data_IF_476840849617
#
_entry.id   IF_476840849617
#
_cell.length_a   1.000
_cell.length_b   1.000
_cell.length_c   1.000
_cell.angle_alpha   90.00
_cell.angle_beta   90.00
_cell.angle_gamma   90.00
#
_symmetry.space_group_name_H-M   'P 1'
#
loop_
_entity.id
_entity.type
_entity.pdbx_description
1 polymer ?
#
# COMPACT_ATOMS: atom_id res chain seq x y z
N UNK A 1 10.05 -13.25 11.27
CA UNK A 1 9.34 -11.54 10.68
C UNK A 1 9.77 -12.01 9.50
N UNK A 2 9.35 -10.79 8.59
CA UNK A 2 9.63 -10.44 7.19
C UNK A 2 9.40 -8.22 7.39
N UNK A 3 10.47 -8.66 7.07
CA UNK A 3 10.11 -7.11 6.40
C UNK A 3 10.46 -7.11 5.02
N UNK A 4 9.64 -6.07 4.44
CA UNK A 4 9.56 -5.86 3.19
C UNK A 4 9.73 -4.00 2.81
N UNK A 5 10.61 -3.83 2.04
CA UNK A 5 10.54 -2.15 1.47
C UNK A 5 10.23 -2.26 -0.27
N UNK A 6 10.57 -0.92 -0.28
CA UNK A 6 11.05 -0.87 -1.68
C UNK A 6 12.32 0.33 -1.59
N UNK A 7 12.98 -0.30 -2.69
CA UNK A 7 14.44 0.65 -3.00
C UNK A 7 14.31 0.47 -4.85
N UNK A 8 15.37 2.01 -5.15
CA UNK A 8 15.79 1.62 -5.96
C UNK A 8 17.49 0.66 -6.20
N UNK A 9 17.51 -0.04 -7.51
CA UNK A 9 18.78 -0.46 -7.54
C UNK A 9 19.93 -0.35 -8.47
N UNK A 10 19.26 0.80 -9.26
CA UNK A 10 20.53 1.26 -10.30
C UNK A 10 20.80 3.18 -10.18
N UNK A 11 19.67 3.84 -10.24
CA UNK A 11 19.49 4.85 -10.88
C UNK A 11 18.94 5.81 -9.68
N UNK A 12 19.72 6.62 -9.06
CA UNK A 12 18.73 7.62 -7.77
C UNK A 12 17.88 7.84 -8.58
N UNK A 13 16.90 7.93 -7.18
CA UNK A 13 15.46 8.62 -7.88
C UNK A 13 14.08 7.39 -7.93
N UNK A 14 13.22 7.45 -8.98
CA UNK A 14 12.14 6.45 -8.48
C UNK A 14 11.93 5.67 -9.46
N UNK A 15 12.87 5.44 -10.78
CA UNK A 15 12.77 4.54 -11.95
C UNK A 15 13.65 3.06 -11.15
N UNK A 16 12.73 2.13 -12.38
CA UNK A 16 13.65 0.44 -11.96
C UNK A 16 13.49 0.27 -10.24
N UNK A 17 12.69 0.78 -9.55
CA UNK A 17 12.41 0.13 -8.24
C UNK A 17 11.60 -1.02 -7.93
N UNK A 18 12.53 -1.46 -7.19
CA UNK A 18 11.29 -3.15 -6.60
C UNK A 18 11.35 -3.03 -5.45
N UNK A 19 10.22 -4.11 -5.01
CA UNK A 19 10.11 -4.68 -3.70
C UNK A 19 11.19 -6.16 -3.14
N UNK A 20 12.20 -5.55 -2.34
CA UNK A 20 12.57 -6.25 -1.29
C UNK A 20 12.45 -6.79 0.14
N UNK A 21 12.59 -7.83 0.44
CA UNK A 21 12.79 -8.81 1.56
C UNK A 21 13.65 -9.03 2.54
N UNK A 22 13.37 -8.87 3.39
CA UNK A 22 14.67 -9.73 4.47
C UNK A 22 14.07 -10.23 5.91
N UNK A 23 14.24 -11.43 6.29
CA UNK A 23 14.34 -11.89 7.51
C UNK A 23 14.75 -11.64 8.83
N UNK A 24 14.19 -11.68 10.10
CA UNK A 24 15.15 -11.60 11.25
C UNK A 24 13.90 -12.73 12.20
N UNK A 25 14.96 -13.09 13.22
CA UNK A 25 14.15 -13.69 14.14
C UNK A 25 14.11 -12.83 15.32
N UNK A 26 14.88 -11.67 15.83
CA UNK A 26 15.26 -10.99 16.97
C UNK A 26 15.30 -9.76 16.38
N UNK A 27 15.05 -9.07 15.61
CA UNK A 27 15.02 -7.71 15.18
C UNK A 27 16.49 -7.30 14.95
N UNK A 28 17.66 -7.84 15.22
CA UNK A 28 18.81 -7.34 15.36
C UNK A 28 19.80 -8.65 14.15
N UNK A 29 19.86 -9.67 13.71
CA UNK A 29 20.36 -10.23 13.15
C UNK A 29 19.38 -10.27 11.79
N UNK A 30 19.65 -9.70 10.31
CA UNK A 30 18.71 -9.82 8.86
C UNK A 30 19.69 -10.69 7.84
N UNK A 31 19.33 -11.33 7.53
CA UNK A 31 19.33 -12.05 6.48
C UNK A 31 19.59 -11.14 5.18
N UNK A 32 20.73 -11.90 4.46
CA UNK A 32 20.57 -11.18 3.09
C UNK A 32 19.45 -10.52 2.03
N UNK A 33 19.13 -9.35 1.48
CA UNK A 33 18.35 -8.78 1.37
C UNK A 33 17.70 -9.77 -0.24
N UNK A 34 16.74 -9.72 -0.48
CA UNK A 34 16.68 -10.60 -2.03
C UNK A 34 15.02 -9.60 -2.21
N UNK A 35 15.16 -9.86 -3.81
CA UNK A 35 13.89 -9.18 -4.39
C UNK A 35 12.29 -10.13 -4.11
N UNK A 36 11.46 -9.29 -3.63
CA UNK A 36 10.40 -10.25 -3.17
C UNK A 36 9.28 -10.10 -4.28
N UNK A 37 9.18 -8.88 -4.84
CA UNK A 37 8.60 -8.44 -6.28
C UNK A 37 9.22 -7.32 -7.26
N UNK A 38 9.33 -8.14 -8.42
CA UNK A 38 9.87 -7.26 -9.65
C UNK A 38 9.02 -7.10 -10.72
N UNK A 39 8.29 -6.90 -10.84
CA UNK A 39 6.97 -6.39 -12.18
C UNK A 39 7.62 -5.80 -13.30
N UNK A 40 7.19 -6.10 -14.77
CA UNK A 40 7.62 -5.58 -15.56
C UNK A 40 7.46 -3.60 -15.80
N UNK A 41 7.24 -3.33 -14.83
CA UNK A 41 7.36 -1.88 -14.36
C UNK A 41 8.13 -1.42 -13.16
N UNK A 42 8.55 -0.03 -13.24
CA UNK A 42 9.22 0.10 -11.85
C UNK A 42 8.00 0.38 -10.74
N UNK A 43 8.19 -0.53 -9.46
CA UNK A 43 7.45 -0.38 -8.60
C UNK A 43 7.90 0.26 -7.10
N UNK A 44 6.89 0.98 -6.36
CA UNK A 44 7.31 1.71 -5.26
C UNK A 44 5.88 1.75 -4.33
N UNK A 45 6.24 1.97 -2.81
CA UNK A 45 5.06 1.81 -1.87
C UNK A 45 4.19 0.91 -1.70
N UNK A 46 4.54 -0.31 -0.96
CA UNK A 46 4.27 -1.81 -1.03
C UNK A 46 3.29 -1.85 0.06
N UNK A 47 2.31 -2.34 0.34
CA UNK A 47 1.78 -2.58 1.53
C UNK A 47 0.94 -4.56 1.17
N UNK A 48 1.01 -4.78 2.58
CA UNK A 48 0.89 -6.57 2.34
C UNK A 48 -0.64 -6.71 3.17
N UNK A 49 -1.69 -7.76 3.06
CA UNK A 49 -2.51 -8.39 3.73
C UNK A 49 -2.25 -9.49 4.07
N UNK A 50 -2.84 -10.22 4.26
CA UNK A 50 -3.22 -11.62 4.59
C UNK A 50 -5.10 -12.16 4.97
N UNK A 51 -5.47 -12.43 4.16
CA UNK A 51 -6.50 -13.54 3.94
C UNK A 51 -7.02 -14.81 3.36
N UNK A 52 -7.35 -15.55 4.15
CA UNK A 52 -7.52 -16.67 4.53
C UNK A 52 -5.73 -17.05 4.10
N UNK A 53 -5.27 -18.06 3.03
CA UNK A 53 -4.16 -18.60 2.71
C UNK A 53 -3.58 -17.24 1.79
N UNK A 54 -4.34 -16.24 1.57
CA UNK A 54 -3.60 -15.77 0.30
C UNK A 54 -3.13 -14.06 0.83
N UNK A 55 -1.95 -14.13 0.15
CA UNK A 55 -1.25 -12.58 0.29
C UNK A 55 -1.46 -11.70 -0.86
N UNK A 56 -2.18 -10.47 -0.37
CA UNK A 56 -2.69 -9.61 -1.16
C UNK A 56 -1.38 -8.13 -1.14
N UNK A 57 -0.50 -8.32 -1.89
CA UNK A 57 0.30 -6.76 -2.19
C UNK A 57 -0.20 -5.94 -3.11
N UNK A 58 -0.77 -4.61 -2.25
CA UNK A 58 -0.89 -3.39 -3.08
C UNK A 58 -0.12 -2.51 -2.93
N UNK A 59 0.65 -2.51 -4.24
CA UNK A 59 1.42 -1.51 -4.56
C UNK A 59 1.47 -0.63 -6.00
N UNK A 60 2.20 0.15 -5.66
CA UNK A 60 2.12 1.44 -6.57
C UNK A 60 3.40 1.06 -7.91
N UNK A 61 2.64 1.21 -9.08
CA UNK A 61 3.29 1.62 -10.66
C UNK A 61 3.67 2.99 -10.46
N UNK A 62 4.90 3.43 -10.68
CA UNK A 62 5.47 4.05 -10.92
C UNK A 62 6.30 4.53 -12.50
N UNK A 63 5.53 4.37 -13.60
CA UNK A 63 5.67 4.81 -14.59
C UNK A 63 5.09 5.64 -15.74
N UNK A 64 5.73 7.34 -15.83
CA UNK A 64 5.38 7.87 -16.25
C UNK A 64 6.14 8.62 -17.79
N UNK A 65 5.72 9.26 -18.89
CA UNK A 65 7.18 9.92 -19.93
C UNK A 65 6.05 9.38 -21.22
N UNK A 66 6.77 10.14 -22.07
CA UNK A 66 6.39 9.78 -23.35
C UNK A 66 5.67 8.63 -24.01
N UNK A 67 6.75 7.72 -23.40
CA UNK A 67 6.64 6.16 -24.45
C UNK A 67 5.19 5.65 -23.36
N UNK A 68 5.89 5.53 -21.82
CA UNK A 68 4.77 4.99 -21.52
C UNK A 68 3.53 5.09 -20.81
N UNK A 69 3.23 6.23 -21.04
CA UNK A 69 1.98 7.79 -20.63
C UNK A 69 2.05 7.45 -18.93
N UNK A 70 0.88 8.16 -18.77
CA UNK A 70 0.82 8.09 -16.99
C UNK A 70 0.52 6.90 -16.66
N UNK A 71 1.39 6.42 -15.99
CA UNK A 71 0.63 4.76 -15.09
C UNK A 71 0.97 4.93 -13.32
N UNK A 72 0.58 6.06 -12.80
CA UNK A 72 1.28 6.21 -11.47
C UNK A 72 0.12 5.89 -10.93
N UNK A 73 -0.36 4.95 -10.10
CA UNK A 73 -0.91 4.41 -9.55
C UNK A 73 -1.11 2.93 -8.70
N UNK A 74 -2.30 3.05 -7.74
CA UNK A 74 -2.05 1.44 -7.06
C UNK A 74 -2.92 0.10 -8.12
N UNK A 75 -1.93 -0.70 -7.57
CA UNK A 75 -2.46 -2.18 -8.04
C UNK A 75 -2.37 -2.96 -7.40
N UNK A 76 -2.46 -4.12 -7.04
CA UNK A 76 -2.36 -5.38 -6.86
C UNK A 76 -2.44 -6.62 -7.22
N UNK A 77 -1.21 -7.69 -6.46
CA UNK A 77 -0.50 -9.24 -6.54
C UNK A 77 -1.05 -10.02 -5.42
N UNK A 78 -0.99 -10.98 -6.04
CA UNK A 78 -1.38 -12.36 -4.78
C UNK A 78 -0.39 -12.92 -4.92
N UNK A 79 -0.33 -13.88 -3.72
CA UNK A 79 0.65 -14.92 -3.70
C UNK A 79 -0.04 -16.08 -2.91
N UNK A 80 0.44 -17.55 -2.11
CA UNK A 80 0.19 -18.01 -1.45
C UNK A 80 1.19 -17.85 -0.09
N UNK A 81 2.68 -17.58 -0.37
CA UNK A 81 3.55 -17.33 0.14
C UNK A 81 3.82 -15.74 0.77
N UNK A 82 4.71 -15.24 1.49
CA UNK A 82 4.98 -13.33 1.90
C UNK A 82 6.12 -13.31 0.71
N UNK A 83 6.94 -13.87 0.51
CA UNK A 83 7.76 -13.98 -0.21
C UNK A 83 7.86 -14.29 -1.81
N UNK A 84 6.47 -14.47 -2.57
CA UNK A 84 6.10 -14.48 -3.64
C UNK A 84 6.56 -16.01 -3.94
N UNK A 85 5.93 -16.23 -5.52
CA UNK A 85 6.09 -15.36 -6.30
C UNK A 85 4.52 -14.63 -6.62
N UNK A 86 4.60 -13.78 -6.63
CA UNK A 86 3.24 -12.95 -6.95
C UNK A 86 2.64 -12.53 -8.11
N UNK A 87 1.25 -12.75 -8.40
CA UNK A 87 0.64 -13.13 -9.98
C UNK A 87 -0.14 -11.72 -9.53
N UNK A 88 0.38 -10.92 -10.74
CA UNK A 88 -0.43 -9.49 -10.94
C UNK A 88 -2.18 -9.59 -11.44
N UNK A 89 -2.79 -9.05 -11.00
CA UNK A 89 -3.93 -9.17 -10.93
C UNK A 89 -4.38 -7.45 -11.76
N UNK A 90 -5.36 -7.75 -13.10
CA UNK A 90 -5.23 -6.46 -14.00
C UNK A 90 -6.63 -5.81 -13.13
N UNK A 91 -6.85 -4.56 -12.76
CA UNK A 91 -7.49 -3.96 -12.33
C UNK A 91 -8.29 -3.47 -13.55
N UNK A 92 -9.64 -2.85 -13.66
CA UNK A 92 -10.49 -2.43 -14.75
C UNK A 92 -9.88 -0.73 -14.49
N UNK A 93 -8.67 0.09 -14.30
CA UNK A 93 -8.48 1.13 -14.56
C UNK A 93 -7.27 1.03 -15.28
N UNK A 94 -6.77 2.08 -15.96
CA UNK A 94 -5.49 2.64 -16.66
C UNK A 94 -4.24 1.58 -16.68
N UNK A 95 -5.07 0.36 -17.68
CA UNK A 95 -4.20 -1.04 -17.49
C UNK A 95 -4.01 -1.38 -16.56
N UNK A 96 -4.55 -2.19 -15.30
CA UNK A 96 -4.54 -3.24 -14.51
C UNK A 96 -4.79 -2.13 -13.01
N UNK A 97 -4.59 -0.86 -12.86
CA UNK A 97 -4.94 -0.11 -11.91
C UNK A 97 -6.28 -0.54 -10.78
N UNK A 98 -6.46 -0.55 -9.93
CA UNK A 98 -7.77 -0.36 -8.85
C UNK A 98 -8.19 1.04 -7.84
N UNK A 99 -6.94 1.64 -7.92
CA UNK A 99 -7.50 3.16 -7.56
C UNK A 99 -7.20 4.41 -8.67
N UNK A 100 -8.01 5.27 -8.85
CA UNK A 100 -7.73 6.54 -9.88
C UNK A 100 -6.30 6.76 -9.93
N UNK A 101 -5.48 7.10 -10.87
CA UNK A 101 -4.42 7.44 -11.63
C UNK A 101 -4.05 8.78 -10.86
N UNK A 102 -2.69 8.71 -10.76
CA UNK A 102 -1.83 9.31 -9.92
C UNK A 102 -2.46 9.35 -8.22
N UNK A 103 -2.35 8.37 -7.80
CA UNK A 103 -2.66 7.78 -6.42
C UNK A 103 -1.22 6.83 -6.05
N UNK A 104 -0.74 7.25 -4.54
CA UNK A 104 0.19 6.19 -3.79
C UNK A 104 0.34 5.87 -2.25
N UNK A 105 1.05 5.15 -1.90
CA UNK A 105 0.70 4.83 -0.41
C UNK A 105 -0.25 4.69 -0.19
N UNK A 106 -0.43 3.14 -0.83
CA UNK A 106 -1.71 2.15 -0.43
C UNK A 106 -1.52 1.81 1.46
N UNK A 107 -2.69 1.75 1.37
CA UNK A 107 -2.48 1.12 3.34
C UNK A 107 -4.52 0.47 2.91
N UNK A 108 -4.08 -1.02 4.08
CA UNK A 108 -5.64 -1.34 3.55
C UNK A 108 -5.65 -2.20 4.81
N UNK A 109 -6.99 -2.11 5.28
CA UNK A 109 -7.57 -2.39 6.16
C UNK A 109 -9.16 -2.78 6.55
N UNK A 110 -9.11 -3.95 7.31
CA UNK A 110 -10.57 -4.75 7.26
C UNK A 110 -11.89 -3.64 7.57
N UNK A 111 -12.54 -3.58 6.67
CA UNK A 111 -13.55 -2.10 7.54
C UNK A 111 -13.89 -2.02 9.33
N UNK A 112 -13.86 -1.94 9.60
CA UNK A 112 -14.36 -1.55 11.95
C UNK A 112 -15.62 -1.77 11.31
N UNK A 113 -16.31 -1.29 10.92
CA UNK A 113 -18.13 -0.41 10.75
C UNK A 113 -18.58 -1.43 9.70
N UNK A 114 -18.38 -2.01 8.47
CA UNK A 114 -19.18 -3.21 7.26
C UNK A 114 -18.31 -4.33 7.11
N UNK A 115 -18.92 -5.10 6.89
CA UNK A 115 -18.49 -6.26 6.09
C UNK A 115 -17.41 -5.43 4.68
N UNK A 116 -16.22 -5.92 4.42
CA UNK A 116 -15.47 -5.34 3.53
C UNK A 116 -14.34 -4.98 3.90
N UNK A 117 -13.69 -4.68 2.89
CA UNK A 117 -12.09 -3.51 3.15
C UNK A 117 -12.16 -1.94 2.84
N UNK A 118 -11.32 -1.28 3.52
CA UNK A 118 -10.91 -0.09 3.17
C UNK A 118 -9.19 0.05 2.30
N UNK A 119 -9.00 0.62 1.51
CA UNK A 119 -7.67 1.02 0.37
C UNK A 119 -7.90 2.68 0.88
N UNK A 120 -6.91 3.14 2.01
CA UNK A 120 -6.32 4.18 2.00
C UNK A 120 -5.72 4.40 0.90
N UNK A 121 -5.48 5.62 0.36
CA UNK A 121 -4.40 6.54 -0.53
C UNK A 121 -4.31 7.85 -0.70
N UNK A 122 -2.76 8.49 -0.80
CA UNK A 122 -2.92 9.92 -1.12
C UNK A 122 -2.75 10.20 -3.00
N UNK A 123 -3.14 11.33 -3.28
CA UNK A 123 -3.54 12.15 -4.07
C UNK A 123 -2.35 13.05 -4.17
N UNK A 124 -0.96 12.86 -4.57
CA UNK A 124 0.48 12.94 -4.57
C UNK A 124 0.17 14.79 -4.88
N UNK A 125 -0.50 14.93 -6.12
CA UNK A 125 -0.46 15.99 -6.79
C UNK A 125 -1.69 17.01 -6.27
N UNK A 126 -2.83 16.69 -5.49
CA UNK A 126 -4.20 17.32 -5.56
C UNK A 126 -4.43 17.70 -3.78
N UNK A 127 -3.24 17.48 -3.29
CA UNK A 127 -3.54 17.99 -1.85
C UNK A 127 -4.91 17.40 -1.04
N UNK A 128 -5.09 15.91 -1.22
CA UNK A 128 -5.97 14.90 -1.12
C UNK A 128 -6.04 13.58 -1.07
N UNK A 129 -6.88 13.13 0.50
CA UNK A 129 -6.49 11.90 0.57
C UNK A 129 -8.25 10.85 -0.36
N UNK A 130 -7.72 9.77 -0.48
CA UNK A 130 -8.92 8.46 -0.60
C UNK A 130 -9.05 7.41 -0.10
N UNK A 131 -10.23 7.26 0.08
CA UNK A 131 -10.47 5.86 0.34
C UNK A 131 -11.24 5.42 -0.73
N UNK A 132 -11.23 3.71 -0.89
CA UNK A 132 -12.13 2.96 -1.83
C UNK A 132 -12.62 1.95 -1.12
N UNK A 133 -13.93 1.76 -0.65
CA UNK A 133 -14.51 0.16 -0.05
C UNK A 133 -14.12 -1.21 -1.48
N UNK A 134 -14.01 -2.54 -1.14
CA UNK A 134 -13.84 -3.52 -1.55
C UNK A 134 -14.90 -4.77 -0.41
N UNK A 135 -15.24 -5.99 -1.41
CA UNK A 135 -15.48 -6.98 -0.49
C UNK A 135 -14.93 -7.82 -0.61
N UNK A 136 -13.98 -8.00 -1.85
CA UNK A 136 -13.05 -9.12 -1.87
C UNK A 136 -11.60 -8.58 -2.56
N UNK A 137 -11.13 -7.39 -2.07
CA UNK A 137 -9.90 -7.17 -2.15
C UNK A 137 -9.33 -6.62 -3.81
N UNK A 138 -10.38 -7.06 -4.41
CA UNK A 138 -10.05 -7.17 -5.59
C UNK A 138 -10.97 -6.04 -6.84
N UNK A 139 -11.65 -5.48 -6.58
CA UNK A 139 -13.07 -4.41 -6.85
C UNK A 139 -12.74 -3.85 -6.00
N UNK A 140 -13.15 -2.38 -6.45
CA UNK A 140 -12.88 -1.41 -5.63
C UNK A 140 -13.63 -0.11 -6.05
N UNK A 141 -14.81 0.41 -5.16
CA UNK A 141 -15.23 1.90 -4.98
C UNK A 141 -14.67 2.93 -4.30
N UNK A 142 -15.03 4.01 -5.23
CA UNK A 142 -14.47 5.13 -4.35
C UNK A 142 -15.29 5.33 -3.33
N UNK A 143 -14.85 6.09 -2.47
CA UNK A 143 -15.79 7.05 -1.48
C UNK A 143 -15.97 8.18 -1.37
N UNK A 144 -17.27 8.98 -2.02
CA UNK A 144 -17.41 9.83 -2.06
C UNK A 144 -17.59 11.19 -0.88
N UNK A 145 -17.45 10.14 0.61
CA UNK A 145 -17.97 11.26 1.25
C UNK A 145 -17.35 11.03 2.55
N UNK A 146 -15.92 11.71 2.20
CA UNK A 146 -14.68 11.11 3.07
C UNK A 146 -14.73 12.64 4.00
N UNK A 147 -14.39 12.21 5.54
CA UNK A 147 -13.90 13.50 6.52
C UNK A 147 -12.41 12.52 6.55
N UNK A 148 -11.12 13.28 6.31
CA UNK A 148 -9.86 13.12 6.82
C UNK A 148 -9.39 14.37 7.51
N UNK A 149 -8.26 13.94 8.54
CA UNK A 149 -7.72 15.28 8.99
C UNK A 149 -7.11 16.37 8.23
N UNK A 150 -6.76 17.72 8.48
CA UNK A 150 -6.15 18.50 6.97
C UNK A 150 -4.85 17.78 6.93
N UNK A 151 -3.99 18.38 5.77
CA UNK A 151 -2.50 17.78 5.34
C UNK A 151 -2.24 16.45 5.65
N UNK A 152 -3.08 15.66 5.75
CA UNK A 152 -3.23 13.58 5.85
C UNK A 152 -2.32 13.51 4.38
N UNK A 153 -1.61 12.79 4.82
CA UNK A 153 0.02 12.15 3.57
C UNK A 153 -0.33 10.74 3.97
N UNK A 154 0.01 10.32 2.61
CA UNK A 154 0.87 8.86 3.00
C UNK A 154 0.81 8.44 3.70
N UNK A 155 0.29 7.31 4.75
CA UNK A 155 0.46 6.91 6.28
C UNK A 155 -0.04 5.36 6.04
N UNK A 156 -0.20 4.97 7.47
CA UNK A 156 -0.88 3.26 7.47
C UNK A 156 -1.65 3.40 9.17
N UNK A 157 -2.46 2.64 9.04
CA UNK A 157 -3.79 2.28 9.67
C UNK A 157 -3.16 1.35 10.30
N UNK A 158 -3.53 1.68 11.88
CA UNK A 158 -3.42 0.71 13.00
C UNK A 158 -4.73 0.57 13.72
N UNK A 159 -5.25 -0.40 14.02
CA UNK A 159 -6.04 -0.38 15.29
C UNK A 159 -5.69 -0.49 16.26
N UNK A 160 -6.40 0.47 17.22
CA UNK A 160 -5.69 0.28 19.19
C UNK A 160 -7.27 -0.09 19.50
N UNK A 161 -6.85 -0.64 20.90
CA UNK A 161 -7.90 -0.94 21.44
C UNK A 161 -8.19 0.53 22.58
N UNK A 162 -9.19 0.29 23.27
CA UNK A 162 -9.81 1.27 23.74
C UNK A 162 -8.72 1.49 24.92
N UNK A 163 -8.02 0.83 25.70
CA UNK A 163 -6.73 1.06 26.25
C UNK A 163 -5.84 1.81 26.02
N UNK A 164 -5.38 0.97 24.67
CA UNK A 164 -4.05 1.79 24.04
C UNK A 164 -4.26 3.40 23.64
N UNK A 165 -5.38 3.78 23.17
CA UNK A 165 -6.40 4.64 22.97
C UNK A 165 -6.34 5.80 23.94
N UNK A 166 -6.65 5.34 24.92
CA UNK A 166 -7.03 6.24 26.31
C UNK A 166 -5.05 6.52 26.61
N UNK A 167 -3.94 5.60 26.29
CA UNK A 167 -3.15 5.71 27.16
C UNK A 167 -2.23 6.70 26.24
N UNK A 168 -3.08 6.75 24.96
CA UNK A 168 -2.23 7.93 23.87
C UNK A 168 -2.75 9.10 24.47
N UNK A 169 -3.73 9.60 24.40
CA UNK A 169 -4.82 10.91 24.91
C UNK A 169 -4.33 10.87 26.01
N UNK A 170 -3.86 10.14 26.80
CA UNK A 170 -3.57 11.30 28.57
C UNK A 170 -2.12 11.17 27.97
N UNK A 171 -1.18 10.56 27.41
CA UNK A 171 0.22 11.01 27.21
C UNK A 171 0.03 12.53 26.56
N UNK A 172 -0.58 12.15 24.92
CA UNK A 172 -0.41 13.20 24.35
C UNK A 172 -2.15 14.14 24.03
N UNK A 173 -2.14 14.87 25.10
CA UNK A 173 -3.47 15.56 24.79
C UNK A 173 -3.48 16.48 24.12
N UNK A 174 -4.76 16.25 23.32
CA UNK A 174 -5.14 17.39 22.71
C UNK A 174 -4.27 18.80 22.79
N UNK A 175 -3.93 19.43 22.19
CA UNK A 175 -3.77 20.72 22.27
C UNK A 175 -4.54 21.08 21.20
N UNK A 176 -5.89 21.82 22.39
CA UNK A 176 -6.73 22.82 20.96
C UNK A 176 -6.37 24.08 21.92
#
# INVERSE_FOLDING_TARGET
YTLFWSSTFEDAGWKKSRLWYSKTKDWKIFTTAKVMFNPPYSVIDGTLIKDGRTYYLFHKEEEFGIKTGERRGIRVATSNKIEGPYQIYSGPLNRGQIAPTITEGPSVIKDPLKPGWLLLYDYPMADKYGISTSKDLRNWKVEQKISIPPDARHGSVSKLTTREAEALRKEFPSSR
#
